data_IF_044190956053
#
_entry.id   IF_044190956053
#
_cell.length_a   1.000
_cell.length_b   1.000
_cell.length_c   1.000
_cell.angle_alpha   90.00
_cell.angle_beta   90.00
_cell.angle_gamma   90.00
#
_symmetry.space_group_name_H-M   'P 1'
#
loop_
_entity.id
_entity.type
_entity.pdbx_description
1 polymer ?
#
# COMPACT_ATOMS: atom_id res chain seq x y z
N UNK A 1 -18.12 -6.57 -1.27
CA UNK A 1 -16.66 -6.86 -1.08
C UNK A 1 -16.38 -5.42 -0.23
N UNK A 2 -16.57 -4.12 -0.87
CA UNK A 2 -16.04 -3.01 -0.14
C UNK A 2 -17.16 -2.40 0.70
N UNK A 3 -17.56 -3.21 1.36
CA UNK A 3 -18.38 -2.85 2.70
C UNK A 3 -17.82 -1.21 3.38
N UNK A 4 -16.91 -1.70 4.59
CA UNK A 4 -16.36 -0.49 5.35
C UNK A 4 -16.08 0.49 4.27
N UNK A 5 -15.58 0.72 3.07
CA UNK A 5 -15.31 1.75 1.85
C UNK A 5 -16.76 2.37 1.83
N UNK A 6 -17.72 1.97 1.60
CA UNK A 6 -18.77 2.51 1.11
C UNK A 6 -19.75 2.74 2.20
N UNK A 7 -19.30 2.29 3.78
CA UNK A 7 -19.85 3.16 4.79
C UNK A 7 -18.97 4.17 5.22
N UNK A 8 -17.81 4.11 4.91
CA UNK A 8 -16.85 5.28 5.25
C UNK A 8 -17.38 6.34 4.44
N UNK A 9 -17.07 6.46 3.34
CA UNK A 9 -17.69 7.03 1.97
C UNK A 9 -19.27 7.58 2.79
N UNK A 10 -20.27 7.32 2.87
CA UNK A 10 -21.59 7.68 2.94
C UNK A 10 -21.75 8.88 3.79
N UNK A 11 -20.32 9.29 4.51
CA UNK A 11 -20.65 10.43 5.28
C UNK A 11 -19.46 11.47 4.92
N UNK A 12 -20.42 12.50 4.48
CA UNK A 12 -19.21 13.84 4.06
C UNK A 12 -18.09 14.19 4.73
N UNK A 13 -17.57 14.54 6.06
CA UNK A 13 -16.88 14.24 6.97
C UNK A 13 -15.60 13.60 6.42
N UNK A 14 -15.91 12.36 6.07
CA UNK A 14 -14.93 11.37 5.69
C UNK A 14 -14.71 11.53 4.57
N UNK A 15 -15.49 11.68 3.60
CA UNK A 15 -15.02 11.98 2.01
C UNK A 15 -14.43 13.17 2.35
N UNK A 16 -14.63 14.42 2.82
CA UNK A 16 -13.41 15.01 2.92
C UNK A 16 -12.31 14.90 3.28
N UNK A 17 -12.39 14.04 4.23
CA UNK A 17 -10.66 13.61 5.40
C UNK A 17 -9.82 13.06 4.22
N UNK A 18 -10.99 11.51 3.51
CA UNK A 18 -10.11 10.72 2.38
C UNK A 18 -9.44 11.70 1.15
N UNK A 19 -10.10 12.99 0.20
CA UNK A 19 -9.57 13.76 -0.33
C UNK A 19 -8.56 14.46 0.04
N UNK A 20 -8.74 14.98 1.30
CA UNK A 20 -7.29 15.85 2.01
C UNK A 20 -6.07 14.78 2.38
N UNK A 21 -6.33 13.33 2.58
CA UNK A 21 -5.33 12.10 3.24
C UNK A 21 -4.35 11.35 1.95
N UNK A 22 -4.96 11.32 0.74
CA UNK A 22 -4.86 10.24 -0.19
C UNK A 22 -3.78 11.41 -0.56
N UNK A 23 -2.70 9.84 -1.11
CA UNK A 23 -1.14 10.14 -1.43
C UNK A 23 -1.60 9.60 -2.99
N UNK A 24 -2.19 8.82 -3.50
CA UNK A 24 -2.13 8.01 -4.87
C UNK A 24 -3.74 7.12 -4.92
N UNK A 25 -4.00 6.53 -5.39
CA UNK A 25 -4.90 5.82 -5.43
C UNK A 25 -5.69 4.89 -3.83
N UNK A 26 -7.00 5.16 -3.88
CA UNK A 26 -8.11 4.92 -2.59
C UNK A 26 -7.42 3.91 -1.73
N UNK A 27 -6.60 4.07 -0.93
CA UNK A 27 -5.68 3.15 0.04
C UNK A 27 -6.90 2.45 1.20
N UNK A 28 -7.68 2.94 1.80
CA UNK A 28 -8.76 2.24 2.09
C UNK A 28 -10.00 1.28 1.39
N UNK A 29 -9.77 1.42 0.19
CA UNK A 29 -10.78 0.88 -0.81
C UNK A 29 -9.53 -0.62 -1.31
N UNK A 30 -7.68 -0.12 -1.17
CA UNK A 30 -7.20 -1.16 -1.47
C UNK A 30 -6.91 -1.90 -0.33
N UNK A 31 -6.70 -1.39 0.91
CA UNK A 31 -6.85 -1.97 2.31
C UNK A 31 -7.64 -3.35 2.53
N UNK A 32 -8.96 -2.62 1.95
CA UNK A 32 -10.14 -3.71 2.44
C UNK A 32 -10.11 -4.67 1.18
N UNK A 33 -9.60 -4.62 0.20
CA UNK A 33 -9.97 -5.68 -0.71
C UNK A 33 -8.52 -7.12 -0.51
N UNK A 34 -7.23 -6.39 -0.26
CA UNK A 34 -6.25 -6.75 0.11
C UNK A 34 -6.44 -8.08 1.80
N UNK A 35 -7.03 -7.10 2.41
CA UNK A 35 -7.73 -7.80 4.09
C UNK A 35 -8.53 -8.77 3.59
N UNK A 36 -9.62 -9.11 2.68
CA UNK A 36 -10.36 -9.71 2.76
C UNK A 36 -9.95 -11.36 2.16
N UNK A 37 -8.45 -11.34 1.90
CA UNK A 37 -7.56 -12.78 1.72
C UNK A 37 -6.80 -12.95 2.87
N UNK A 38 -6.41 -12.49 4.22
CA UNK A 38 -6.30 -12.19 5.19
C UNK A 38 -7.28 -12.67 6.44
N UNK A 39 -6.28 -13.47 7.17
CA UNK A 39 -7.65 -13.51 8.89
C UNK A 39 -6.82 -12.45 9.65
N UNK A 40 -7.54 -11.60 10.05
CA UNK A 40 -6.53 -10.47 10.88
C UNK A 40 -7.41 -10.25 12.19
N UNK A 41 -6.64 -10.54 13.20
CA UNK A 41 -7.45 -10.86 14.81
C UNK A 41 -7.33 -9.87 15.67
N UNK A 42 -8.31 -9.16 16.29
CA UNK A 42 -7.97 -7.84 17.26
C UNK A 42 -6.86 -7.65 17.82
N UNK A 43 -6.14 -8.80 18.65
CA UNK A 43 -5.03 -8.71 19.08
C UNK A 43 -3.55 -8.69 18.11
N UNK A 44 -3.64 -8.71 17.34
CA UNK A 44 -2.08 -8.80 16.14
C UNK A 44 -1.78 -7.32 16.36
N UNK A 45 -0.32 -7.26 16.17
CA UNK A 45 0.05 -6.51 16.10
C UNK A 45 0.69 -6.65 14.29
N UNK A 46 0.23 -5.01 13.84
CA UNK A 46 0.64 -4.94 12.28
C UNK A 46 1.27 -3.77 12.19
N UNK A 47 2.33 -3.81 11.28
CA UNK A 47 3.33 -2.94 10.91
C UNK A 47 2.56 -2.48 9.90
N UNK A 48 2.14 -1.19 9.49
CA UNK A 48 1.56 -0.20 8.49
C UNK A 48 3.03 0.31 7.95
N UNK A 49 3.71 -0.23 6.92
CA UNK A 49 4.54 0.60 6.34
C UNK A 49 4.55 1.34 4.85
N UNK A 50 5.22 2.38 5.31
CA UNK A 50 4.60 3.17 4.48
C UNK A 50 3.16 3.61 4.44
N UNK A 51 2.88 4.30 5.89
CA UNK A 51 1.20 4.34 5.89
C UNK A 51 0.71 5.79 5.42
N UNK A 52 1.74 6.54 4.93
CA UNK A 52 1.21 7.78 4.07
C UNK A 52 0.80 8.80 5.24
N UNK A 53 0.36 9.73 4.90
CA UNK A 53 -1.25 10.17 6.34
C UNK A 53 -2.33 8.86 6.56
N UNK A 54 -2.12 7.88 7.17
CA UNK A 54 -2.75 7.08 8.06
C UNK A 54 -3.84 6.20 7.37
N UNK A 55 -4.51 6.34 6.31
CA UNK A 55 -5.61 6.06 5.29
C UNK A 55 -5.84 4.31 5.48
N UNK A 56 -4.64 3.87 5.68
CA UNK A 56 -4.48 2.10 5.83
C UNK A 56 -4.37 1.97 7.21
N UNK A 57 -3.80 2.41 8.10
CA UNK A 57 -3.95 2.78 9.49
C UNK A 57 -5.25 2.60 10.12
N UNK A 58 -6.14 3.78 9.07
CA UNK A 58 -7.31 4.23 9.77
C UNK A 58 -8.08 2.55 9.49
N UNK A 59 -8.40 2.41 8.56
CA UNK A 59 -9.00 1.46 7.69
C UNK A 59 -8.50 -0.14 9.17
N UNK A 60 -7.49 -0.52 9.05
CA UNK A 60 -7.08 -1.69 10.29
C UNK A 60 -7.61 -1.25 11.44
N UNK A 61 -7.16 -0.27 12.41
CA UNK A 61 -7.67 -0.01 13.54
C UNK A 61 -9.46 -0.32 13.56
N UNK A 62 -9.96 0.65 12.82
CA UNK A 62 -11.46 0.88 13.17
C UNK A 62 -12.05 -0.39 12.49
N UNK A 63 -11.79 -1.42 11.69
CA UNK A 63 -12.32 -2.36 11.01
C UNK A 63 -11.64 -3.91 11.94
N UNK A 64 -10.60 -3.99 11.90
CA UNK A 64 -10.27 -4.81 13.28
C UNK A 64 -9.91 -4.83 14.61
N UNK A 65 -9.62 -3.51 15.45
CA UNK A 65 -9.61 -3.40 16.03
C UNK A 65 -7.71 -3.57 16.71
N UNK A 66 -7.06 -3.67 15.74
CA UNK A 66 -5.56 -4.59 15.51
C UNK A 66 -4.56 -2.92 16.80
N UNK A 67 -3.59 -3.21 16.79
CA UNK A 67 -2.56 -2.40 17.17
C UNK A 67 -1.73 -2.08 16.09
N UNK A 68 -1.49 -0.99 15.78
CA UNK A 68 -0.88 -0.28 14.31
C UNK A 68 0.78 0.23 14.39
N UNK A 69 1.14 0.04 14.37
CA UNK A 69 3.24 0.52 14.12
C UNK A 69 2.70 1.10 12.89
N UNK A 70 2.53 2.57 12.70
CA UNK A 70 2.21 2.86 11.46
C UNK A 70 3.32 3.83 10.96
N UNK A 71 4.39 3.27 9.66
CA UNK A 71 5.53 3.63 9.91
C UNK A 71 5.43 4.48 8.48
N UNK A 72 6.49 5.80 8.07
CA UNK A 72 6.67 6.28 7.38
C UNK A 72 7.56 7.00 7.08
N UNK A 73 8.53 8.02 5.95
CA UNK A 73 9.75 8.21 5.51
C UNK A 73 9.49 9.54 5.40
N UNK A 74 8.07 9.96 4.87
CA UNK A 74 7.95 11.05 4.16
C UNK A 74 7.01 12.09 5.11
N UNK A 75 6.39 11.58 5.62
CA UNK A 75 5.09 12.18 6.66
C UNK A 75 5.65 12.37 8.44
N UNK A 76 5.83 12.75 8.54
CA UNK A 76 6.27 13.09 10.28
C UNK A 76 5.32 12.32 11.40
N UNK A 77 6.03 11.49 12.40
CA UNK A 77 5.22 11.16 13.51
C UNK A 77 4.41 12.31 14.33
N UNK A 78 4.97 13.19 14.34
CA UNK A 78 3.83 14.30 15.21
C UNK A 78 2.50 14.88 14.26
N UNK A 79 2.64 15.00 12.85
CA UNK A 79 1.44 15.04 12.18
C UNK A 79 0.57 13.89 12.04
N UNK A 80 0.95 12.91 11.98
CA UNK A 80 0.44 11.51 12.02
C UNK A 80 -0.40 11.13 13.33
N UNK A 81 0.39 11.66 14.09
CA UNK A 81 0.27 11.38 15.59
C UNK A 81 -1.55 12.63 16.11
N UNK A 82 -1.32 13.59 15.64
CA UNK A 82 -2.57 14.52 15.42
C UNK A 82 -3.57 14.18 14.80
N UNK A 83 -3.56 13.48 13.52
CA UNK A 83 -4.38 12.76 12.53
C UNK A 83 -5.22 11.77 13.45
N UNK A 84 -4.08 10.91 14.05
CA UNK A 84 -4.88 9.25 14.57
C UNK A 84 -5.79 10.50 15.86
N UNK A 85 -5.58 11.12 16.63
CA UNK A 85 -6.03 11.42 17.76
C UNK A 85 -7.20 12.44 17.25
N UNK A 86 -7.52 13.39 16.12
CA UNK A 86 -8.52 13.86 15.80
C UNK A 86 -9.45 12.39 14.89
N UNK A 87 -8.94 11.31 14.75
CA UNK A 87 -10.35 9.80 14.42
C UNK A 87 -10.43 9.44 15.86
N UNK A 88 -9.51 9.50 16.87
CA UNK A 88 -9.79 8.77 17.80
C UNK A 88 -9.27 7.65 17.82
N UNK A 89 -8.09 6.97 17.20
CA UNK A 89 -8.04 5.87 17.07
C UNK A 89 -6.57 5.98 17.32
N UNK A 90 -5.91 6.98 18.23
CA UNK A 90 -4.25 7.37 18.88
C UNK A 90 -4.22 5.84 20.05
N UNK A 91 -4.95 5.19 20.46
CA UNK A 91 -4.57 4.38 21.58
C UNK A 91 -4.31 3.47 20.94
N UNK A 92 -4.34 3.11 19.70
CA UNK A 92 -4.15 1.80 18.99
C UNK A 92 -3.31 1.95 17.49
N UNK A 93 -3.22 3.17 16.91
CA UNK A 93 -2.10 3.63 16.07
C UNK A 93 -0.97 4.03 16.63
N UNK A 94 0.60 3.80 16.31
CA UNK A 94 1.32 4.29 16.88
C UNK A 94 2.23 4.63 15.45
N UNK A 95 2.36 6.17 15.51
CA UNK A 95 3.19 6.54 14.29
C UNK A 95 4.76 6.84 14.42
N UNK A 96 5.70 6.13 13.60
CA UNK A 96 6.96 6.50 13.49
C UNK A 96 7.45 6.73 12.40
N UNK A 97 8.57 7.47 12.54
CA UNK A 97 9.31 8.02 11.40
C UNK A 97 10.48 6.51 11.16
N UNK A 98 10.57 5.91 9.90
CA UNK A 98 11.24 5.06 9.76
C UNK A 98 11.81 4.87 8.15
N UNK A 99 13.04 4.82 7.87
CA UNK A 99 13.31 4.04 6.66
C UNK A 99 13.75 2.59 6.10
N UNK A 100 12.55 1.95 5.67
CA UNK A 100 12.71 0.96 5.74
C UNK A 100 14.38 0.05 4.97
N UNK A 101 14.75 1.20 3.91
CA UNK A 101 15.95 0.85 3.38
C UNK A 101 17.50 0.84 4.26
N UNK A 102 17.56 1.53 5.37
CA UNK A 102 18.22 1.55 6.52
C UNK A 102 17.64 0.37 7.82
N UNK A 103 16.29 -0.06 7.63
CA UNK A 103 16.31 -1.14 8.42
C UNK A 103 15.07 -0.87 9.71
N UNK A 104 14.33 -1.35 10.47
CA UNK A 104 13.52 -0.85 11.37
C UNK A 104 13.82 -0.93 12.61
N UNK A 105 13.24 -0.35 13.64
CA UNK A 105 13.57 -0.39 14.95
C UNK A 105 12.67 -1.11 15.84
N UNK A 106 12.83 -2.62 14.78
CA UNK A 106 11.86 -3.23 16.17
C UNK A 106 12.47 -4.47 15.61
N UNK A 107 12.11 -4.76 17.48
CA UNK A 107 12.79 -7.22 17.40
C UNK A 107 12.19 -7.82 16.23
N UNK A 108 13.04 -9.06 16.22
CA UNK A 108 12.27 -10.36 14.78
C UNK A 108 11.21 -10.85 15.97
N UNK A 109 10.62 -11.18 14.85
CA UNK A 109 9.18 -11.81 15.15
C UNK A 109 8.86 -11.23 16.04
N UNK A 110 8.30 -9.70 15.96
CA UNK A 110 7.24 -8.59 16.36
C UNK A 110 6.06 -8.80 16.17
N UNK A 111 5.80 -8.73 14.03
CA UNK A 111 4.51 -8.69 14.22
C UNK A 111 3.67 -9.71 13.44
N UNK A 112 2.54 -9.97 13.40
CA UNK A 112 1.42 -10.66 13.06
C UNK A 112 1.44 -10.09 11.69
N UNK A 113 0.93 -8.80 11.46
CA UNK A 113 1.06 -9.04 9.85
C UNK A 113 1.83 -7.36 9.07
N UNK A 114 2.89 -7.97 8.55
CA UNK A 114 3.11 -6.80 7.88
C UNK A 114 2.50 -6.45 6.50
N UNK A 115 1.97 -5.20 6.55
CA UNK A 115 0.40 -4.29 5.71
C UNK A 115 1.38 -3.16 5.00
N UNK A 116 1.42 -3.12 3.91
CA UNK A 116 1.87 -1.61 3.26
C UNK A 116 0.91 -1.55 1.75
N UNK A 117 0.62 -0.24 1.50
CA UNK A 117 -0.82 0.17 0.77
C UNK A 117 0.23 1.52 -0.17
N UNK A 118 0.29 1.37 -1.34
CA UNK A 118 0.81 2.33 -2.26
C UNK A 118 1.85 2.65 -2.11
N UNK A 119 2.90 1.99 -1.13
CA UNK A 119 4.26 2.55 -0.57
C UNK A 119 5.62 1.63 -1.20
N UNK A 120 5.27 0.23 -1.22
CA UNK A 120 6.37 -1.02 -1.55
C UNK A 120 6.72 -0.56 -2.82
N UNK A 121 6.47 -0.39 -3.67
CA UNK A 121 7.27 0.01 -4.66
C UNK A 121 8.42 0.73 -5.27
N UNK A 122 8.52 2.06 -4.16
CA UNK A 122 9.49 2.63 -3.63
C UNK A 122 10.30 2.05 -3.71
N UNK A 123 10.66 1.56 -3.09
CA UNK A 123 11.43 0.65 -2.76
C UNK A 123 12.18 -0.63 -2.45
N UNK A 124 11.13 -1.50 -2.87
CA UNK A 124 10.90 -2.90 -2.80
C UNK A 124 11.52 -3.28 -4.18
N UNK A 125 11.98 -3.09 -4.93
CA UNK A 125 12.30 -3.15 -6.67
C UNK A 125 13.78 -4.08 -6.19
N UNK A 126 14.73 -4.18 -5.54
CA UNK A 126 15.49 -5.36 -5.45
C UNK A 126 15.83 -6.37 -4.81
N UNK A 127 16.41 -7.27 -5.08
CA UNK A 127 16.15 -9.09 -3.91
C UNK A 127 16.19 -9.38 -2.46
N UNK A 128 17.13 -7.98 -2.36
CA UNK A 128 17.75 -8.28 -0.57
C UNK A 128 16.58 -7.22 0.19
N UNK A 129 15.40 -6.60 -0.40
CA UNK A 129 14.21 -5.74 0.44
C UNK A 129 13.43 -6.65 1.06
N UNK A 130 12.69 -7.43 0.52
CA UNK A 130 11.70 -8.66 0.85
C UNK A 130 12.78 -9.64 1.98
N UNK A 131 13.65 -9.94 1.63
CA UNK A 131 14.59 -10.53 2.77
C UNK A 131 14.77 -10.01 4.11
N UNK A 132 14.63 -8.47 4.16
CA UNK A 132 15.37 -7.75 4.95
C UNK A 132 13.83 -7.29 5.72
N UNK A 133 12.46 -7.58 5.51
CA UNK A 133 11.58 -7.60 6.29
C UNK A 133 11.11 -8.72 7.05
N UNK A 134 10.58 -10.10 5.95
CA UNK A 134 10.95 -11.26 6.71
C UNK A 134 11.31 -11.38 8.37
N UNK A 135 12.54 -10.71 8.62
CA UNK A 135 12.96 -11.49 9.96
C UNK A 135 11.81 -10.58 11.38
N UNK A 136 10.99 -9.32 10.96
CA UNK A 136 10.21 -8.68 11.91
C UNK A 136 8.79 -9.49 11.87
N UNK A 137 8.65 -10.57 10.87
CA UNK A 137 7.49 -10.84 10.89
C UNK A 137 7.40 -11.90 11.72
N UNK A 138 6.31 -12.54 12.52
CA UNK A 138 6.29 -13.61 13.62
C UNK A 138 6.17 -14.89 12.24
N UNK A 139 7.09 -16.17 12.44
CA UNK A 139 6.41 -17.55 11.58
C UNK A 139 5.33 -17.47 11.49
N UNK A 140 4.34 -18.24 10.55
CA UNK A 140 2.97 -18.07 10.58
C UNK A 140 1.99 -16.84 10.24
N UNK A 141 3.14 -15.57 10.06
CA UNK A 141 2.58 -14.28 10.47
C UNK A 141 2.39 -14.08 8.85
N UNK A 142 2.02 -12.90 8.47
CA UNK A 142 1.89 -12.38 6.76
C UNK A 142 2.32 -10.96 6.38
N UNK A 143 3.10 -10.83 5.10
CA UNK A 143 3.53 -10.20 4.66
C UNK A 143 2.37 -9.99 3.18
N UNK A 144 1.62 -8.61 3.46
CA UNK A 144 0.87 -8.13 2.21
C UNK A 144 0.53 -6.96 1.79
N UNK A 145 0.93 -6.46 0.48
CA UNK A 145 1.50 -5.62 -0.08
C UNK A 145 0.29 -5.05 -1.32
N UNK A 146 -0.04 -4.28 -1.16
CA UNK A 146 -0.67 -3.47 -2.61
C UNK A 146 0.12 -2.42 -3.62
N UNK A 147 0.04 -2.52 -4.30
CA UNK A 147 1.15 -1.45 -5.23
C UNK A 147 0.98 -1.26 -6.96
N UNK A 148 1.33 0.19 -7.09
CA UNK A 148 0.58 0.47 -8.51
C UNK A 148 1.50 -0.58 -9.71
N UNK A 149 0.84 -1.02 -10.62
CA UNK A 149 1.67 -1.87 -11.79
C UNK A 149 1.53 -2.01 -13.11
N UNK A 150 1.87 -2.26 -13.72
CA UNK A 150 1.88 -2.61 -14.95
C UNK A 150 1.00 -3.86 -15.74
N UNK A 151 0.03 -3.87 -17.02
CA UNK A 151 -0.17 -5.26 -17.33
C UNK A 151 1.17 -6.29 -18.06
N UNK A 152 1.85 -5.86 -18.51
CA UNK A 152 2.85 -6.01 -18.56
C UNK A 152 4.22 -4.93 -18.99
N UNK A 153 5.41 -5.42 -18.93
CA UNK A 153 7.11 -4.71 -19.04
C UNK A 153 6.77 -3.84 -20.35
N UNK A 154 6.98 -2.87 -20.16
CA UNK A 154 6.94 -1.68 -21.89
C UNK A 154 8.80 -2.17 -22.04
N UNK A 155 9.41 -2.11 -21.44
CA UNK A 155 11.04 -2.23 -22.24
C UNK A 155 11.85 -1.33 -22.83
N UNK A 156 12.10 -1.66 -24.13
CA UNK A 156 12.20 -0.07 -25.07
C UNK A 156 11.47 -0.02 -25.59
N UNK A 157 10.33 -0.66 -25.41
CA UNK A 157 8.68 -0.54 -26.96
C UNK A 157 7.71 0.61 -26.10
N UNK A 158 7.84 1.75 -25.33
CA UNK A 158 7.17 2.37 -24.55
C UNK A 158 5.96 2.73 -25.20
N UNK A 159 4.96 2.56 -25.11
CA UNK A 159 3.43 2.79 -26.00
C UNK A 159 3.52 4.44 -26.00
N UNK A 160 3.26 4.45 -27.53
CA UNK A 160 3.58 6.73 -27.67
C UNK A 160 2.90 7.35 -26.87
N UNK A 161 1.24 6.75 -26.27
CA UNK A 161 0.58 7.44 -25.50
C UNK A 161 1.32 7.35 -24.17
N UNK A 162 2.19 6.94 -23.38
CA UNK A 162 2.45 6.93 -22.19
C UNK A 162 4.18 7.30 -21.90
N UNK A 163 4.61 7.49 -23.67
CA UNK A 163 6.05 8.58 -23.72
C UNK A 163 6.32 9.64 -22.55
N UNK A 164 5.17 9.93 -22.51
CA UNK A 164 5.44 11.73 -21.71
C UNK A 164 5.38 11.00 -20.06
N UNK A 165 4.88 10.41 -19.65
CA UNK A 165 4.42 9.79 -17.88
C UNK A 165 5.68 8.91 -17.84
N UNK A 166 6.26 8.00 -18.81
CA UNK A 166 7.52 7.07 -18.73
C UNK A 166 8.93 7.03 -19.06
N UNK A 167 9.46 7.79 -17.56
CA UNK A 167 10.66 8.39 -17.57
C UNK A 167 11.32 7.14 -16.84
N UNK A 168 13.00 6.93 -16.29
CA UNK A 168 13.48 5.94 -16.07
C UNK A 168 13.36 5.82 -14.30
N UNK A 169 13.14 6.39 -14.07
CA UNK A 169 12.48 6.89 -12.11
C UNK A 169 10.96 5.69 -12.36
N UNK A 170 10.22 6.03 -12.91
CA UNK A 170 8.63 5.10 -13.37
C UNK A 170 9.03 3.88 -13.52
N UNK A 171 9.92 3.86 -14.67
CA UNK A 171 10.26 2.53 -14.78
C UNK A 171 10.91 1.17 -13.86
N UNK A 172 11.62 1.82 -12.96
CA UNK A 172 12.46 1.43 -12.09
C UNK A 172 11.34 1.26 -11.15
N UNK A 173 10.15 1.73 -10.75
CA UNK A 173 9.37 1.49 -9.74
C UNK A 173 8.32 0.50 -10.04
N UNK A 174 7.37 0.77 -11.21
CA UNK A 174 6.38 -0.31 -11.71
C UNK A 174 6.71 -1.59 -12.70
N UNK A 175 6.45 -2.41 -11.89
CA UNK A 175 6.05 -3.62 -13.04
C UNK A 175 5.11 -4.23 -13.14
N UNK A 176 5.41 -5.50 -13.70
CA UNK A 176 3.91 -6.51 -13.94
C UNK A 176 3.95 -6.92 -12.90
N UNK A 177 2.80 -7.65 -12.61
CA UNK A 177 2.39 -8.82 -11.95
C UNK A 177 3.62 -9.86 -11.83
N UNK A 178 3.26 -10.05 -13.25
CA UNK A 178 4.88 -11.06 -13.65
C UNK A 178 5.96 -10.82 -12.85
N UNK A 179 6.55 -9.39 -13.20
CA UNK A 179 8.02 -9.43 -12.81
C UNK A 179 7.96 -9.39 -10.96
N UNK A 180 6.90 -9.21 -10.36
CA UNK A 180 7.21 -8.98 -9.07
C UNK A 180 7.11 -10.70 -8.28
N UNK A 181 5.80 -11.43 -9.19
CA UNK A 181 6.35 -12.71 -8.79
C UNK A 181 7.41 -13.63 -8.87
N UNK A 182 7.81 -13.26 -10.10
CA UNK A 182 9.75 -13.66 -10.26
C UNK A 182 10.49 -12.68 -9.00
N UNK A 183 10.33 -11.95 -8.88
CA UNK A 183 11.19 -11.49 -7.35
C UNK A 183 10.90 -11.74 -6.58
N UNK A 184 9.56 -11.85 -6.13
CA UNK A 184 9.30 -12.84 -4.47
C UNK A 184 9.48 -13.83 -4.51
N UNK A 185 9.54 -15.01 -5.55
CA UNK A 185 9.89 -16.23 -5.66
C UNK A 185 11.18 -16.38 -5.23
N UNK A 186 12.53 -15.64 -5.09
CA UNK A 186 13.74 -15.52 -5.20
C UNK A 186 13.95 -15.52 -3.35
N UNK A 187 13.07 -15.20 -3.27
CA UNK A 187 13.14 -14.80 -1.29
C UNK A 187 13.06 -15.87 -0.84
N UNK A 188 14.03 -16.83 0.23
CA UNK A 188 14.04 -17.38 0.80
C UNK A 188 12.92 -17.64 2.25
N UNK A 189 12.04 -18.19 3.30
CA UNK A 189 11.29 -18.03 3.95
C UNK A 189 10.24 -17.28 4.19
N UNK A 190 9.69 -17.63 2.84
CA UNK A 190 8.28 -17.28 2.66
C UNK A 190 7.46 -18.46 1.73
N UNK A 191 6.52 -18.46 1.86
CA UNK A 191 5.02 -18.84 0.69
C UNK A 191 4.30 -18.55 0.35
N UNK A 192 3.97 -17.71 -0.79
CA UNK A 192 3.17 -16.92 -1.54
C UNK A 192 1.97 -17.83 -1.64
N UNK A 193 0.97 -17.22 -0.94
CA UNK A 193 0.02 -17.24 -0.74
C UNK A 193 -1.35 -16.67 -2.01
N UNK A 194 -0.79 -15.38 -2.21
CA UNK A 194 -1.44 -14.88 -3.65
C UNK A 194 -0.85 -13.66 -4.22
N UNK A 195 -1.08 -13.37 -5.35
CA UNK A 195 -0.40 -12.77 -6.36
C UNK A 195 -1.38 -12.51 -6.98
N UNK A 196 -1.91 -11.28 -7.70
CA UNK A 196 -2.97 -10.97 -8.21
C UNK A 196 -3.01 -9.54 -8.72
N UNK A 197 -3.86 -9.44 -9.76
CA UNK A 197 -4.19 -7.88 -10.26
C UNK A 197 -5.68 -7.52 -8.85
N UNK A 198 -5.81 -6.09 -8.56
CA UNK A 198 -6.92 -5.72 -7.89
C UNK A 198 -8.07 -5.61 -8.44
N UNK A 199 -9.24 -6.03 -8.20
CA UNK A 199 -10.43 -5.47 -8.83
C UNK A 199 -11.17 -4.30 -8.95
N UNK A 200 -10.45 -3.47 -7.61
CA UNK A 200 -10.41 -2.11 -7.38
C UNK A 200 -10.24 -0.94 -8.09
N UNK A 201 -9.11 -1.58 -8.88
CA UNK A 201 -7.93 -0.62 -9.78
C UNK A 201 -8.72 0.70 -9.90
N UNK A 202 -9.73 0.61 -10.98
CA UNK A 202 -10.08 1.95 -11.79
C UNK A 202 -10.99 2.41 -10.68
N UNK A 203 -11.98 2.00 -9.58
CA UNK A 203 -12.85 2.75 -9.09
C UNK A 203 -11.80 3.68 -7.90
N UNK A 204 -10.38 3.04 -7.44
CA UNK A 204 -9.27 3.55 -6.72
C UNK A 204 -9.09 4.61 -7.28
N UNK A 205 -8.46 4.64 -8.24
CA UNK A 205 -7.89 5.95 -9.30
C UNK A 205 -8.94 6.66 -9.70
N UNK A 206 -10.07 6.79 -10.17
CA UNK A 206 -11.52 7.33 -10.02
C UNK A 206 -11.78 8.42 -8.46
N UNK A 207 -11.70 7.98 -7.69
CA UNK A 207 -11.66 8.51 -6.13
C UNK A 207 -10.16 8.86 -5.69
N UNK A 208 -9.22 8.63 -6.59
CA UNK A 208 -7.94 9.65 -6.54
C UNK A 208 -7.88 11.08 -7.03
N UNK A 209 -8.59 10.86 -8.25
CA UNK A 209 -8.66 12.00 -9.37
C UNK A 209 -9.52 12.99 -8.20
N UNK A 210 -10.74 12.82 -7.07
CA UNK A 210 -11.26 13.70 -6.25
C UNK A 210 -10.25 14.44 -5.39
N UNK A 211 -9.26 13.52 -4.78
CA UNK A 211 -8.48 14.23 -3.63
C UNK A 211 -7.77 15.58 -3.95
N UNK A 212 -7.41 16.40 -3.21
CA UNK A 212 -6.63 17.62 -3.00
C UNK A 212 -4.92 18.15 -3.06
N UNK A 213 -4.51 16.48 -3.82
CA UNK A 213 -3.00 16.79 -4.02
C UNK A 213 -2.63 17.59 -4.86
N UNK A 214 -1.71 18.07 -4.62
CA UNK A 214 -0.91 19.22 -5.76
C UNK A 214 0.18 18.31 -6.66
N UNK A 215 0.00 18.54 -7.81
CA UNK A 215 0.11 17.63 -8.91
C UNK A 215 -0.53 16.76 -9.16
N UNK A 216 -2.10 16.56 -8.92
CA UNK A 216 -2.80 15.21 -9.37
C UNK A 216 -3.06 15.48 -10.62
N UNK A 217 -3.31 16.63 -11.84
CA UNK A 217 -3.28 17.00 -12.86
C UNK A 217 -2.56 15.95 -13.71
N UNK A 218 -1.40 15.50 -13.47
CA UNK A 218 -0.29 14.82 -14.42
C UNK A 218 -0.85 13.20 -14.02
N UNK A 219 -1.41 12.49 -13.08
CA UNK A 219 -2.26 11.73 -12.95
C UNK A 219 -3.06 11.56 -13.43
N UNK A 220 -4.28 12.40 -13.36
CA UNK A 220 -4.95 12.43 -14.15
C UNK A 220 -5.43 12.18 -15.66
N UNK A 221 -3.65 12.88 -16.15
CA UNK A 221 -3.26 13.03 -17.57
C UNK A 221 -3.02 11.98 -18.11
N UNK A 222 -2.17 11.53 -17.16
CA UNK A 222 -1.85 10.07 -17.78
C UNK A 222 -2.80 8.97 -17.51
N UNK A 223 -3.84 8.77 -16.81
CA UNK A 223 -4.91 7.79 -16.59
C UNK A 223 -5.76 8.31 -17.83
N UNK A 224 -5.62 9.30 -17.92
CA UNK A 224 -6.24 9.60 -19.47
C UNK A 224 -6.13 8.66 -20.71
N UNK A 225 -4.70 9.25 -21.11
CA UNK A 225 -4.00 8.83 -21.77
C UNK A 225 -4.17 7.48 -22.17
N UNK A 226 -3.54 6.59 -20.99
CA UNK A 226 -3.63 5.42 -21.34
C UNK A 226 -5.16 4.51 -20.90
N UNK A 227 -5.79 5.33 -21.10
CA UNK A 227 -7.21 4.81 -21.08
C UNK A 227 -7.76 3.53 -20.37
N UNK A 228 -7.08 2.71 -19.22
CA UNK A 228 -7.30 1.60 -18.85
C UNK A 228 -6.64 0.36 -19.49
N UNK A 229 -5.45 0.75 -20.31
CA UNK A 229 -5.04 -0.22 -21.21
C UNK A 229 -3.74 -1.02 -20.50
N UNK A 230 -3.07 -0.16 -20.01
CA UNK A 230 -1.45 -0.36 -19.09
C UNK A 230 -1.45 -0.79 -17.52
N UNK A 231 -1.99 0.66 -17.03
CA UNK A 231 -1.83 -0.16 -15.54
C UNK A 231 -2.88 -0.40 -15.06
N UNK A 232 -2.42 -1.07 -14.04
CA UNK A 232 -2.97 -1.63 -12.96
C UNK A 232 -2.86 -1.54 -11.39
N UNK A 233 -3.31 -2.37 -10.34
CA UNK A 233 -2.81 -2.66 -9.30
C UNK A 233 -2.98 -3.89 -8.92
N UNK A 234 -1.50 -4.05 -8.28
CA UNK A 234 -0.93 -5.43 -8.24
C UNK A 234 -1.29 -5.78 -6.27
N UNK A 235 -1.77 -6.87 -5.90
CA UNK A 235 -2.00 -7.17 -4.49
C UNK A 235 -0.74 -8.78 -4.71
N UNK A 236 0.22 -8.44 -3.61
CA UNK A 236 0.97 -9.65 -3.36
C UNK A 236 1.14 -10.30 -1.58
N UNK A 237 0.60 -11.53 -1.20
CA UNK A 237 0.57 -11.99 -0.38
C UNK A 237 1.53 -13.08 -0.06
N UNK A 238 2.43 -12.96 1.16
CA UNK A 238 3.25 -14.24 2.00
C UNK A 238 2.64 -14.48 2.82
N UNK A 239 3.03 -15.95 3.98
CA UNK A 239 3.35 -16.20 4.83
C UNK A 239 4.63 -16.46 5.05
N UNK A 240 4.94 -16.28 6.56
CA UNK A 240 6.47 -16.51 6.55
C UNK A 240 6.68 -17.82 7.02
N UNK A 241 7.55 -18.54 6.96
CA UNK A 241 7.82 -19.95 7.29
C UNK A 241 8.82 -20.18 7.79
#
# INVERSE_FOLDING_TARGET
MYRFTEKFMSEEKNRTFLKENMMGPNAIRLSEEMASYLTIEEDMRVLDLGCGRGLSTLYLVEEFGVNVFAADLWISPTENYERFKALGIDDKAVPILADATKGLPFADEYFDLLFSVGAYHHFGDTEDMLPSLIPFVKKGGYIALAIPGIKYEFGENVPPEMQPFWNSEVARKIHSLAWWKELWQKADGIEIVDIREMLCCDQSWDEWHTATWEGIEEDIKMREAEGGKYYNLIQLIAKVV
#
